data_IF_267187472151
#
_entry.id   IF_267187472151
#
_cell.length_a   1.000
_cell.length_b   1.000
_cell.length_c   1.000
_cell.angle_alpha   90.00
_cell.angle_beta   90.00
_cell.angle_gamma   90.00
#
_symmetry.space_group_name_H-M   'P 1'
#
loop_
_entity.id
_entity.type
_entity.pdbx_description
1 polymer ?
#
# COMPACT_ATOMS: atom_id res chain seq x y z
N UNK A 1 9.31 60.19 5.05
CA UNK A 1 7.76 60.16 4.76
C UNK A 1 8.02 59.27 3.71
N UNK A 2 8.66 58.84 2.56
CA UNK A 2 9.16 58.00 1.11
C UNK A 2 9.79 56.88 1.90
N UNK A 3 10.36 56.59 3.22
CA UNK A 3 10.99 55.49 3.42
C UNK A 3 10.45 54.71 3.96
N UNK A 4 9.70 54.94 4.91
CA UNK A 4 8.21 54.14 5.54
C UNK A 4 7.17 53.47 4.79
N UNK A 5 7.02 54.02 3.89
CA UNK A 5 6.25 53.58 2.57
C UNK A 5 7.08 52.49 2.35
N UNK A 6 7.97 52.67 1.58
CA UNK A 6 8.91 51.37 1.30
C UNK A 6 9.07 50.25 2.14
N UNK A 7 9.16 50.21 3.07
CA UNK A 7 9.33 49.39 4.09
C UNK A 7 7.98 48.79 4.63
N UNK A 8 6.62 49.19 4.35
CA UNK A 8 5.33 48.39 4.83
C UNK A 8 5.04 47.81 3.21
N UNK A 9 5.68 48.58 2.16
CA UNK A 9 4.95 47.50 0.50
C UNK A 9 5.65 46.71 0.56
N UNK A 10 7.26 46.59 1.16
CA UNK A 10 7.98 45.16 1.09
C UNK A 10 7.30 44.20 2.18
N UNK A 11 6.85 44.89 3.49
CA UNK A 11 6.29 43.78 4.37
C UNK A 11 4.83 42.81 4.10
N UNK A 12 4.32 43.77 3.56
CA UNK A 12 2.83 43.37 2.81
C UNK A 12 3.43 42.41 1.26
N UNK A 13 4.49 42.45 0.71
CA UNK A 13 4.69 41.73 -0.02
C UNK A 13 5.43 40.21 0.26
N UNK A 14 6.19 40.87 1.47
CA UNK A 14 6.80 39.35 2.18
C UNK A 14 5.46 38.73 2.59
N UNK A 15 4.76 39.00 3.45
CA UNK A 15 3.28 38.41 4.06
C UNK A 15 2.43 38.04 2.92
N UNK A 16 2.39 38.06 1.46
CA UNK A 16 1.55 37.57 0.63
C UNK A 16 2.41 36.35 -0.04
N UNK A 17 3.76 36.58 -0.26
CA UNK A 17 4.59 35.47 -0.52
C UNK A 17 4.84 34.39 0.43
N UNK A 18 4.84 34.84 1.91
CA UNK A 18 4.51 33.80 2.69
C UNK A 18 3.07 33.08 2.79
N UNK A 19 2.26 33.57 2.70
CA UNK A 19 1.15 33.02 2.71
C UNK A 19 0.73 32.19 2.01
N UNK A 20 0.98 32.86 0.29
CA UNK A 20 1.24 31.91 -1.01
C UNK A 20 2.05 30.87 -1.08
N UNK A 21 3.24 30.72 -0.13
CA UNK A 21 3.80 29.55 0.11
C UNK A 21 2.86 28.36 1.54
N UNK A 22 2.59 28.92 1.94
CA UNK A 22 1.43 28.13 3.09
C UNK A 22 0.41 27.21 2.58
N UNK A 23 0.05 27.87 0.81
CA UNK A 23 -1.46 27.60 0.31
C UNK A 23 -0.76 26.21 -0.13
N UNK A 24 0.62 25.73 -0.78
CA UNK A 24 0.86 24.50 -1.55
C UNK A 24 0.95 23.52 -0.77
N UNK A 25 0.59 23.09 0.03
CA UNK A 25 0.50 21.80 1.02
C UNK A 25 -0.96 20.83 1.86
N UNK A 26 -1.86 21.44 0.69
CA UNK A 26 -2.94 20.28 0.93
C UNK A 26 -3.34 19.59 0.11
N UNK A 27 -2.69 18.89 -0.44
CA UNK A 27 -2.98 17.43 -1.09
C UNK A 27 -4.12 16.84 -0.63
N UNK A 28 -5.24 17.18 -0.50
CA UNK A 28 -6.30 16.43 0.28
C UNK A 28 -5.98 15.22 0.64
N UNK A 29 -6.09 14.73 2.26
CA UNK A 29 -6.42 13.52 2.57
C UNK A 29 -7.43 13.13 2.23
N UNK A 30 -8.13 12.90 0.72
CA UNK A 30 -8.94 12.48 0.57
C UNK A 30 -9.41 10.56 0.81
N UNK A 31 -10.27 10.13 1.62
CA UNK A 31 -10.58 9.20 1.90
C UNK A 31 -10.33 7.87 0.21
N UNK A 32 -9.70 6.90 -0.01
CA UNK A 32 -9.59 6.11 -1.02
C UNK A 32 -10.97 5.85 -1.25
N UNK A 33 -11.88 6.13 -2.68
CA UNK A 33 -12.87 5.73 -3.48
C UNK A 33 -12.34 4.57 -4.70
N UNK A 34 -13.41 4.05 -4.99
CA UNK A 34 -13.09 3.60 -6.37
C UNK A 34 -13.00 4.27 -7.53
N UNK A 35 -11.98 4.01 -8.39
CA UNK A 35 -11.75 4.43 -9.32
C UNK A 35 -12.53 3.93 -10.79
N UNK A 36 -13.59 3.48 -10.82
CA UNK A 36 -14.19 2.55 -11.68
C UNK A 36 -14.60 1.20 -11.37
N UNK A 37 -15.70 0.48 -11.73
CA UNK A 37 -16.03 -1.17 -11.98
C UNK A 37 -16.09 -1.49 -13.97
N UNK A 38 -15.32 -3.00 -13.61
CA UNK A 38 -15.82 -4.13 -14.51
C UNK A 38 -17.01 -5.00 -14.31
N UNK A 39 -16.98 -5.65 -15.55
CA UNK A 39 -17.84 -6.38 -15.55
C UNK A 39 -17.69 -7.72 -15.75
N UNK A 40 -17.94 -8.77 -15.36
CA UNK A 40 -17.35 -10.22 -14.88
C UNK A 40 -17.77 -10.26 -16.18
N UNK A 41 -16.68 -11.20 -16.93
CA UNK A 41 -16.88 -12.41 -18.00
C UNK A 41 -16.52 -13.44 -18.04
N UNK A 42 -17.95 -14.34 -18.02
CA UNK A 42 -17.58 -16.08 -18.01
C UNK A 42 -16.02 -16.62 -18.14
N UNK A 43 -15.10 -17.37 -17.82
CA UNK A 43 -14.10 -17.91 -18.34
C UNK A 43 -14.28 -18.89 -18.82
N UNK A 44 -13.94 -19.05 -20.18
CA UNK A 44 -13.81 -21.01 -20.93
C UNK A 44 -13.55 -21.61 -20.32
N UNK A 45 -13.98 -22.54 -20.92
CA UNK A 45 -13.01 -24.04 -20.31
C UNK A 45 -11.77 -24.15 -20.26
N UNK A 46 -11.29 -24.55 -18.72
CA UNK A 46 -10.28 -24.72 -18.23
C UNK A 46 -9.24 -22.99 -17.89
N UNK A 47 -9.97 -22.30 -17.70
CA UNK A 47 -9.63 -21.19 -17.09
C UNK A 47 -10.12 -20.83 -16.02
N UNK A 48 -9.86 -19.72 -15.12
CA UNK A 48 -9.26 -19.50 -13.72
C UNK A 48 -9.43 -20.71 -13.09
N UNK A 49 -7.90 -20.66 -12.30
CA UNK A 49 -7.72 -21.59 -11.68
C UNK A 49 -8.27 -21.61 -9.74
N UNK A 50 -8.61 -22.15 -9.59
CA UNK A 50 -8.99 -22.48 -7.86
C UNK A 50 -8.67 -22.82 -7.28
N UNK A 51 -6.72 -23.08 -7.12
CA UNK A 51 -6.13 -22.97 -5.77
C UNK A 51 -6.10 -21.81 -4.92
N UNK A 52 -6.13 -22.45 -3.51
CA UNK A 52 -6.43 -21.76 -2.12
C UNK A 52 -7.63 -20.85 -2.29
N UNK A 53 -8.78 -21.25 -2.49
CA UNK A 53 -10.10 -21.13 -2.83
C UNK A 53 -10.57 -19.76 -3.48
N UNK A 54 -9.08 -19.63 -4.27
CA UNK A 54 -9.41 -18.10 -5.37
C UNK A 54 -10.86 -18.00 -6.57
N UNK A 55 -11.11 -16.85 -6.37
CA UNK A 55 -12.97 -16.74 -6.24
C UNK A 55 -13.02 -16.72 -8.37
N UNK A 56 -13.61 -17.12 -8.87
CA UNK A 56 -13.71 -16.43 -10.57
C UNK A 56 -14.70 -15.58 -10.84
N UNK A 57 -14.71 -14.61 -11.76
CA UNK A 57 -15.52 -13.61 -12.03
C UNK A 57 -16.97 -13.94 -12.42
N UNK A 58 -17.72 -14.25 -12.02
CA UNK A 58 -19.47 -14.44 -12.10
C UNK A 58 -19.36 -13.28 -13.40
N UNK A 59 -20.56 -14.29 -14.36
CA UNK A 59 -20.63 -13.27 -15.76
C UNK A 59 -21.78 -12.37 -15.15
N UNK A 60 -21.65 -11.26 -15.81
CA UNK A 60 -22.45 -9.85 -15.49
C UNK A 60 -22.64 -9.15 -14.03
N UNK A 61 -21.62 -9.69 -13.44
CA UNK A 61 -21.66 -9.37 -11.78
C UNK A 61 -20.24 -7.96 -12.18
N UNK A 62 -20.75 -6.96 -10.96
CA UNK A 62 -20.19 -5.91 -11.50
C UNK A 62 -18.85 -5.71 -10.22
N UNK A 63 -17.52 -5.68 -10.91
CA UNK A 63 -16.50 -5.59 -9.57
C UNK A 63 -16.03 -3.96 -9.46
N UNK A 64 -15.57 -3.91 -8.43
CA UNK A 64 -15.13 -2.04 -8.17
C UNK A 64 -13.55 -2.58 -8.34
N UNK A 65 -12.92 -1.16 -8.82
CA UNK A 65 -11.35 -1.03 -8.91
C UNK A 65 -11.15 -0.08 -8.22
N UNK A 66 -9.75 -0.04 -7.65
CA UNK A 66 -9.09 0.52 -7.14
C UNK A 66 -7.87 1.49 -7.59
N UNK A 67 -7.55 2.30 -7.61
CA UNK A 67 -5.99 2.86 -7.65
C UNK A 67 -5.10 3.16 -6.61
N UNK A 68 -6.04 3.52 -5.49
CA UNK A 68 -5.73 3.47 -3.73
C UNK A 68 -5.79 2.62 -3.11
N UNK A 69 -5.20 3.04 -1.92
CA UNK A 69 -5.58 1.89 -0.73
C UNK A 69 -5.52 2.56 0.62
N UNK A 70 -6.03 2.60 1.61
CA UNK A 70 -5.95 3.29 2.93
C UNK A 70 -5.05 3.46 3.35
N UNK A 71 -5.26 4.12 4.24
CA UNK A 71 -3.77 5.65 4.49
C UNK A 71 -2.67 4.49 4.83
N UNK A 72 -1.43 4.90 4.86
CA UNK A 72 -0.31 3.88 6.10
C UNK A 72 -0.60 4.81 6.84
N UNK A 73 -0.20 4.03 8.04
CA UNK A 73 -0.21 4.51 9.60
C UNK A 73 0.90 3.13 10.76
N UNK A 74 1.20 3.54 11.52
CA UNK A 74 1.72 2.49 12.48
C UNK A 74 1.16 1.31 12.89
N UNK A 75 -0.28 1.13 12.50
CA UNK A 75 -0.67 0.14 12.32
C UNK A 75 -2.34 0.13 11.35
N UNK A 76 -1.12 0.22 10.16
CA UNK A 76 -2.07 -0.27 9.24
C UNK A 76 -2.82 -1.85 8.80
N UNK A 77 -4.54 -1.98 8.83
CA UNK A 77 -5.40 -2.64 8.97
C UNK A 77 -5.17 -2.99 7.52
N UNK A 78 -5.51 -4.22 7.41
CA UNK A 78 -5.55 -5.01 5.79
C UNK A 78 -6.10 -6.37 6.12
N UNK A 79 -6.53 -6.95 4.70
CA UNK A 79 -6.87 -8.00 4.77
C UNK A 79 -5.73 -9.14 4.45
N UNK A 80 -5.49 -10.30 4.78
CA UNK A 80 -4.47 -11.26 4.45
C UNK A 80 -5.06 -12.38 3.54
N UNK A 81 -4.31 -12.52 2.46
CA UNK A 81 -5.14 -13.54 1.65
C UNK A 81 -3.86 -14.63 1.12
N UNK A 82 -5.04 -15.58 0.82
CA UNK A 82 -3.64 -16.82 0.58
C UNK A 82 -3.10 -16.45 -1.20
N UNK A 83 -2.61 -16.32 -1.36
CA UNK A 83 -1.86 -16.84 -2.98
C UNK A 83 -0.17 -17.52 -2.92
N UNK A 84 -0.57 -18.42 -4.35
CA UNK A 84 1.37 -19.00 -4.72
C UNK A 84 1.99 -18.12 -5.80
N UNK A 85 3.07 -18.07 -5.12
CA UNK A 85 3.91 -16.69 -5.94
C UNK A 85 4.77 -17.82 -7.20
N UNK A 86 4.83 -19.10 -6.82
CA UNK A 86 5.46 -20.48 -7.88
C UNK A 86 4.68 -20.35 -9.22
N UNK A 87 5.74 -20.60 -10.25
CA UNK A 87 5.31 -20.79 -11.31
C UNK A 87 4.17 -21.74 -11.45
N UNK A 88 3.04 -21.54 -12.06
CA UNK A 88 1.97 -22.18 -12.46
C UNK A 88 1.24 -22.26 -10.96
N UNK A 89 1.56 -21.47 -9.91
CA UNK A 89 0.49 -21.18 -8.75
C UNK A 89 -0.64 -20.37 -9.74
N UNK A 90 -1.55 -19.78 -8.57
CA UNK A 90 -2.78 -19.31 -8.69
C UNK A 90 -1.85 -17.16 -8.71
N UNK A 91 -1.22 -17.16 -8.38
CA UNK A 91 -0.65 -15.89 -8.42
C UNK A 91 -0.44 -15.21 -9.76
N UNK A 92 -0.12 -16.19 -10.43
CA UNK A 92 -0.18 -15.65 -12.50
C UNK A 92 1.09 -15.44 -13.04
N UNK A 93 1.47 -14.36 -13.10
CA UNK A 93 2.64 -14.06 -13.71
C UNK A 93 3.97 -14.00 -12.73
N UNK A 94 4.79 -13.65 -12.90
CA UNK A 94 5.99 -12.90 -12.54
C UNK A 94 5.91 -11.97 -11.78
N UNK A 95 6.67 -11.99 -10.08
CA UNK A 95 6.54 -10.77 -9.83
C UNK A 95 6.61 -9.27 -10.22
N UNK A 96 5.79 -8.76 -10.02
CA UNK A 96 6.58 -6.92 -10.36
C UNK A 96 8.10 -6.25 -9.96
N UNK A 97 8.08 -6.46 -9.17
CA UNK A 97 9.81 -6.08 -8.16
C UNK A 97 10.77 -7.39 -8.87
N UNK A 98 10.66 -7.78 -9.22
CA UNK A 98 12.00 -8.59 -9.78
C UNK A 98 11.82 -9.36 -10.65
N UNK A 99 11.09 -9.69 -11.49
CA UNK A 99 10.39 -10.31 -12.38
C UNK A 99 10.76 -11.94 -12.12
N UNK A 100 10.55 -12.62 -11.52
CA UNK A 100 10.50 -14.14 -10.46
C UNK A 100 9.51 -14.95 -10.21
N UNK A 101 9.58 -15.96 -10.26
CA UNK A 101 8.64 -16.40 -9.19
C UNK A 101 9.47 -16.56 -7.79
N UNK A 102 8.49 -17.06 -6.68
CA UNK A 102 9.18 -16.81 -5.47
C UNK A 102 8.43 -18.50 -5.08
N UNK A 103 9.25 -19.49 -4.32
CA UNK A 103 8.55 -20.57 -3.69
C UNK A 103 8.03 -20.44 -2.58
N UNK A 104 6.43 -21.01 -2.08
CA UNK A 104 5.76 -20.90 -1.93
C UNK A 104 6.32 -21.05 0.23
N UNK A 105 7.44 -21.39 0.12
CA UNK A 105 8.15 -21.31 1.55
C UNK A 105 8.44 -20.33 1.65
N UNK A 106 9.13 -18.94 0.73
CA UNK A 106 9.61 -18.09 1.30
C UNK A 106 8.50 -16.98 1.83
N UNK A 107 8.57 -16.55 2.81
CA UNK A 107 7.81 -15.41 3.41
C UNK A 107 7.33 -14.03 2.56
N UNK A 108 6.64 -14.30 1.29
CA UNK A 108 6.77 -13.05 0.69
C UNK A 108 5.48 -12.86 0.68
N UNK A 109 5.06 -11.55 -0.16
CA UNK A 109 4.24 -10.58 -0.13
C UNK A 109 3.85 -10.05 -1.66
N UNK A 110 2.49 -9.50 -2.15
CA UNK A 110 2.36 -8.32 -2.91
C UNK A 110 0.95 -7.64 -1.98
N UNK A 111 1.28 -6.63 -2.61
CA UNK A 111 0.38 -5.24 -1.51
C UNK A 111 -0.61 -4.98 -2.82
N UNK A 112 -1.86 -4.55 -2.25
CA UNK A 112 -2.64 -3.64 -3.13
C UNK A 112 -1.62 -2.37 -3.83
N UNK A 113 -2.48 -1.41 -4.52
CA UNK A 113 -1.64 -0.52 -5.40
C UNK A 113 -1.02 0.80 -4.44
N UNK A 114 -2.03 1.05 -4.07
CA UNK A 114 -1.59 2.31 -2.60
C UNK A 114 -0.53 1.84 -2.03
N UNK A 115 -0.52 0.54 -1.39
CA UNK A 115 -0.10 0.19 -0.42
C UNK A 115 1.35 -0.33 -1.54
N UNK A 116 1.42 -0.76 -2.53
CA UNK A 116 2.34 -1.54 -3.59
C UNK A 116 3.50 0.04 -3.67
N UNK A 117 2.76 1.09 -4.39
CA UNK A 117 2.66 2.93 -4.10
C UNK A 117 4.40 2.64 -5.62
N UNK A 118 3.47 2.31 -6.58
CA UNK A 118 4.65 2.17 -7.97
C UNK A 118 5.89 1.25 -7.83
N UNK A 119 5.85 0.71 -6.88
CA UNK A 119 7.08 -0.05 -6.62
C UNK A 119 8.20 0.55 -5.66
N UNK A 120 7.68 1.69 -4.98
CA UNK A 120 8.50 2.29 -4.04
C UNK A 120 9.01 1.08 -2.82
N UNK A 121 7.98 0.26 -2.60
CA UNK A 121 7.89 -1.01 -1.27
C UNK A 121 8.73 -2.03 -1.71
N UNK A 122 9.09 -2.56 -3.19
CA UNK A 122 9.69 -3.63 -3.71
C UNK A 122 11.01 -3.70 -2.95
N UNK A 123 10.91 -5.07 -2.88
CA UNK A 123 11.92 -5.99 -2.01
C UNK A 123 12.35 -5.11 -0.99
N UNK A 124 11.26 -4.89 0.26
CA UNK A 124 11.56 -4.36 1.33
C UNK A 124 10.34 -5.17 1.81
N UNK A 125 10.95 -5.33 3.52
CA UNK A 125 10.15 -6.25 4.51
C UNK A 125 9.13 -5.07 5.21
N UNK A 126 8.23 -5.75 5.36
CA UNK A 126 7.36 -5.01 6.17
C UNK A 126 6.72 -6.15 7.13
N UNK A 127 6.50 -6.11 8.72
CA UNK A 127 6.02 -6.89 9.48
C UNK A 127 4.39 -6.77 9.27
N UNK A 128 3.75 -8.21 9.75
CA UNK A 128 2.39 -8.38 9.41
C UNK A 128 2.19 -9.19 11.09
N UNK A 129 1.29 -8.87 11.69
CA UNK A 129 0.68 -9.23 12.99
C UNK A 129 -0.95 -9.58 12.42
N UNK A 130 -0.74 -10.52 12.85
CA UNK A 130 -2.53 -11.49 13.09
C UNK A 130 -2.14 -13.19 13.62
N UNK A 131 -2.90 -13.27 14.27
CA UNK A 131 -3.33 -14.05 14.92
C UNK A 131 -2.82 -14.80 16.42
N UNK A 132 -2.40 -13.47 16.82
CA UNK A 132 -1.29 -13.12 17.48
C UNK A 132 0.01 -13.55 17.68
N UNK A 133 0.26 -13.45 16.22
CA UNK A 133 1.83 -13.64 16.30
C UNK A 133 2.42 -12.69 15.12
N UNK A 134 4.00 -12.32 14.77
CA UNK A 134 4.38 -11.25 13.67
C UNK A 134 4.90 -12.21 13.27
N UNK A 135 5.24 -12.06 11.91
CA UNK A 135 6.28 -12.37 10.84
C UNK A 135 6.68 -10.84 9.86
N UNK A 136 7.97 -11.30 9.95
CA UNK A 136 9.15 -10.53 8.41
C UNK A 136 8.52 -10.82 6.91
N UNK A 137 7.83 -10.35 6.15
CA UNK A 137 7.36 -10.76 4.43
C UNK A 137 8.33 -9.52 3.94
N UNK A 138 8.76 -10.20 2.92
CA UNK A 138 9.59 -9.43 1.61
C UNK A 138 8.35 -9.12 0.67
N UNK A 139 8.04 -7.80 0.40
CA UNK A 139 7.16 -7.23 -1.08
C UNK A 139 7.78 -7.62 -2.03
N UNK A 140 6.97 -8.18 -2.86
CA UNK A 140 7.53 -9.12 -4.45
C UNK A 140 6.81 -8.33 -5.28
N UNK A 141 5.77 -8.49 -5.22
CA UNK A 141 4.54 -8.07 -5.96
C UNK A 141 3.30 -6.79 -5.53
N UNK A 142 2.56 -6.38 -6.98
CA UNK A 142 1.31 -5.61 -6.58
C UNK A 142 0.25 -6.50 -6.87
N UNK A 143 -0.76 -6.38 -5.73
CA UNK A 143 -2.12 -7.16 -6.05
C UNK A 143 -3.23 -6.11 -6.69
N UNK A 144 -3.10 -6.63 -8.34
CA UNK A 144 -4.05 -5.06 -8.78
C UNK A 144 -5.26 -5.37 -8.51
N UNK A 145 -5.61 -3.93 -7.75
CA UNK A 145 -6.96 -4.03 -7.86
C UNK A 145 -7.66 -2.77 -9.11
N UNK A 146 -6.51 -2.56 -10.00
CA UNK A 146 -7.15 -1.76 -11.47
C UNK A 146 -7.97 -2.72 -12.11
N UNK A 147 -7.45 -3.74 -12.48
CA UNK A 147 -7.97 -4.87 -13.57
C UNK A 147 -8.10 -6.23 -12.87
N UNK A 148 -8.88 -6.90 -14.06
CA UNK A 148 -9.44 -8.18 -13.65
C UNK A 148 -10.38 -9.03 -14.04
N UNK A 149 -10.68 -10.20 -13.89
CA UNK A 149 -11.93 -10.91 -14.89
C UNK A 149 -11.78 -10.62 -16.57
N UNK A 150 -10.72 -10.83 -17.10
CA UNK A 150 -10.22 -11.11 -17.92
C UNK A 150 -8.81 -11.87 -18.13
N UNK A 151 -8.36 -12.68 -19.23
CA UNK A 151 -7.47 -13.68 -19.38
C UNK A 151 -6.09 -13.31 -19.06
N UNK A 152 -5.96 -12.28 -18.99
CA UNK A 152 -4.44 -11.89 -18.42
C UNK A 152 -4.46 -12.24 -16.43
N UNK A 153 -5.19 -12.17 -16.34
CA UNK A 153 -6.09 -12.43 -14.51
C UNK A 153 -6.51 -13.65 -14.24
N UNK A 154 -6.62 -14.39 -15.47
CA UNK A 154 -7.31 -15.95 -15.10
C UNK A 154 -8.83 -15.89 -14.77
N UNK A 155 -9.32 -14.62 -15.10
CA UNK A 155 -10.51 -14.25 -14.76
C UNK A 155 -11.10 -14.16 -13.59
N UNK A 156 -10.02 -14.10 -12.43
CA UNK A 156 -9.98 -13.85 -11.06
C UNK A 156 -10.82 -12.64 -10.83
N UNK A 157 -11.38 -11.62 -10.32
CA UNK A 157 -11.83 -10.47 -9.50
C UNK A 157 -10.50 -9.74 -9.31
N UNK A 158 -10.82 -8.57 -9.51
CA UNK A 158 -9.60 -7.55 -9.24
C UNK A 158 -9.32 -7.63 -7.72
N UNK A 159 -8.35 -7.38 -7.29
CA UNK A 159 -7.78 -7.27 -6.06
C UNK A 159 -8.25 -6.19 -4.89
N UNK A 160 -8.49 -6.73 -3.55
CA UNK A 160 -9.33 -5.61 -2.62
C UNK A 160 -8.35 -4.53 -2.42
N UNK A 161 -8.42 -3.48 -2.31
CA UNK A 161 -7.88 -2.04 -2.15
C UNK A 161 -6.89 -1.77 -0.78
N UNK A 162 -7.33 -3.08 -0.22
CA UNK A 162 -7.01 -2.93 1.67
C UNK A 162 -5.86 -4.37 1.70
N UNK A 163 -5.95 -5.23 0.98
CA UNK A 163 -5.26 -6.57 0.56
C UNK A 163 -3.87 -6.44 0.89
N UNK A 164 -3.24 -7.65 1.25
CA UNK A 164 -1.90 -8.05 1.69
C UNK A 164 -2.01 -9.61 0.96
N UNK A 165 -1.76 -9.90 -0.23
CA UNK A 165 -1.46 -11.32 -0.43
C UNK A 165 -0.02 -11.66 -0.46
N UNK A 166 -0.23 -13.39 0.30
CA UNK A 166 0.68 -13.88 1.07
C UNK A 166 0.81 -15.07 0.80
N UNK A 167 2.23 -15.42 0.76
CA UNK A 167 2.48 -16.82 0.47
C UNK A 167 2.60 -17.84 1.80
N UNK A 168 2.13 -19.07 1.60
CA UNK A 168 2.35 -20.17 2.10
C UNK A 168 2.98 -20.09 3.65
N UNK A 169 3.77 -19.77 3.03
CA UNK A 169 5.26 -19.25 5.16
C UNK A 169 4.81 -18.01 5.44
N UNK A 170 3.76 -17.32 5.09
CA UNK A 170 3.43 -15.89 5.67
C UNK A 170 2.45 -16.99 6.75
N UNK A 171 1.32 -17.56 6.04
CA UNK A 171 0.60 -17.50 7.30
C UNK A 171 0.97 -19.14 8.16
N UNK A 172 1.75 -19.92 7.32
CA UNK A 172 2.92 -20.95 8.65
C UNK A 172 3.30 -19.83 9.93
N UNK A 173 3.89 -18.92 9.75
CA UNK A 173 4.69 -18.33 10.41
C UNK A 173 3.68 -17.61 11.18
N UNK A 174 2.10 -17.39 11.01
CA UNK A 174 1.52 -16.64 11.85
C UNK A 174 0.64 -17.81 12.53
N UNK A 175 1.10 -19.10 12.59
CA UNK A 175 0.26 -20.13 12.99
C UNK A 175 -1.07 -20.26 12.74
N UNK A 176 -1.43 -20.40 11.50
CA UNK A 176 -3.10 -20.32 11.04
C UNK A 176 -2.91 -21.46 10.31
N UNK A 177 -3.90 -22.70 10.80
CA UNK A 177 -3.64 -23.66 10.37
C UNK A 177 -4.48 -23.71 8.62
N UNK A 178 -4.01 -24.55 8.00
CA UNK A 178 -4.47 -24.90 6.74
C UNK A 178 -5.94 -25.07 6.46
N UNK A 179 -6.80 -25.47 6.85
CA UNK A 179 -7.91 -25.31 6.88
C UNK A 179 -8.82 -23.81 7.36
N UNK A 180 -8.45 -22.95 8.08
CA UNK A 180 -8.63 -21.78 8.01
C UNK A 180 -7.57 -20.42 7.40
N UNK A 181 -7.28 -21.20 6.25
CA UNK A 181 -6.42 -19.76 5.46
C UNK A 181 -7.55 -19.62 4.84
N UNK A 182 -7.87 -18.33 4.04
CA UNK A 182 -9.10 -17.70 3.07
C UNK A 182 -8.39 -16.16 3.29
N UNK A 183 -9.05 -15.30 4.62
CA UNK A 183 -9.09 -14.09 5.02
C UNK A 183 -8.79 -14.14 6.32
N UNK A 184 -7.98 -13.16 6.92
CA UNK A 184 -6.99 -12.66 8.14
C UNK A 184 -7.62 -11.67 8.27
N UNK A 185 -7.99 -11.01 9.39
CA UNK A 185 -7.84 -9.68 9.84
C UNK A 185 -6.47 -9.31 9.95
N UNK A 186 -5.51 -8.23 10.04
CA UNK A 186 -4.24 -8.05 10.32
C UNK A 186 -3.77 -6.74 10.69
N UNK A 187 -3.19 -6.15 10.96
CA UNK A 187 -2.27 -5.06 10.89
C UNK A 187 -0.74 -5.58 10.36
N UNK A 188 -0.22 -4.55 9.93
CA UNK A 188 1.37 -3.90 9.33
C UNK A 188 1.56 -3.05 9.83
N UNK A 189 2.96 -3.07 9.80
CA UNK A 189 3.96 -2.16 9.61
C UNK A 189 4.77 -1.74 8.35
N UNK A 190 4.29 -0.82 7.79
CA UNK A 190 4.85 -1.11 6.31
C UNK A 190 5.88 0.75 6.57
N UNK A 191 6.57 0.54 7.34
CA UNK A 191 7.28 1.34 7.29
C UNK A 191 8.72 1.63 6.34
N UNK A 192 8.35 2.49 5.45
CA UNK A 192 9.42 3.03 4.44
C UNK A 192 10.13 4.08 5.28
N UNK A 193 11.69 4.39 5.21
CA UNK A 193 12.35 4.98 5.76
C UNK A 193 11.34 6.54 5.76
N UNK A 194 10.42 7.06 5.40
CA UNK A 194 9.85 8.66 5.39
C UNK A 194 9.34 8.46 6.64
N UNK A 195 8.84 7.69 7.78
CA UNK A 195 8.53 8.01 9.20
C UNK A 195 9.72 8.46 9.67
N UNK A 196 11.45 7.48 9.25
CA UNK A 196 12.32 8.61 10.16
C UNK A 196 12.78 9.76 9.33
N UNK A 197 12.23 10.06 8.27
CA UNK A 197 12.52 11.45 8.04
C UNK A 197 11.65 12.52 8.35
N UNK A 198 10.72 11.98 8.56
CA UNK A 198 9.48 13.07 9.52
C UNK A 198 9.90 13.47 11.28
N UNK A 199 10.28 11.64 11.60
CA UNK A 199 11.36 11.99 12.44
C UNK A 199 12.32 12.51 12.95
N UNK A 200 13.15 12.68 12.23
CA UNK A 200 14.48 13.26 11.65
C UNK A 200 14.11 14.98 11.87
N UNK A 201 12.84 15.23 10.76
CA UNK A 201 12.98 16.58 10.68
C UNK A 201 12.10 17.62 12.18
N UNK A 202 11.16 16.45 12.84
CA UNK A 202 10.46 16.97 14.05
C UNK A 202 11.40 16.58 15.32
N UNK A 203 12.64 15.98 15.34
CA UNK A 203 13.85 16.30 16.26
C UNK A 203 14.71 17.17 15.55
N UNK A 204 14.66 17.22 14.74
CA UNK A 204 15.84 18.39 14.35
C UNK A 204 15.01 20.00 14.16
N UNK A 205 13.92 20.00 14.00
CA UNK A 205 12.88 21.54 14.20
C UNK A 205 12.79 21.36 15.90
N UNK A 206 12.68 20.84 16.56
CA UNK A 206 12.76 20.75 18.22
C UNK A 206 13.66 21.13 18.70
N UNK A 207 14.90 20.66 18.12
CA UNK A 207 16.07 20.60 19.44
C UNK A 207 16.80 21.85 18.41
N UNK A 208 16.64 22.48 17.35
CA UNK A 208 16.78 24.30 16.77
C UNK A 208 15.87 24.96 17.06
N UNK A 209 14.57 24.78 17.53
CA UNK A 209 13.75 25.82 18.40
C UNK A 209 14.43 25.69 19.81
N UNK A 210 14.67 24.79 20.56
CA UNK A 210 15.31 24.54 22.47
C UNK A 210 16.73 25.14 22.26
N UNK A 211 17.80 25.09 20.50
CA UNK A 211 19.31 25.77 20.93
C UNK A 211 19.02 27.20 20.58
N UNK A 212 17.77 27.92 19.93
CA UNK A 212 17.85 29.27 19.77
C UNK A 212 16.79 29.64 21.35
N UNK A 213 16.31 29.44 22.01
CA UNK A 213 15.47 30.16 23.23
C UNK A 213 16.77 29.89 24.52
N UNK A 214 17.96 29.06 23.88
CA UNK A 214 19.01 29.15 25.21
C UNK A 214 20.60 30.23 24.85
N UNK A 215 20.29 31.14 24.04
CA UNK A 215 21.13 32.54 23.40
C UNK A 215 20.54 33.47 23.59
N UNK A 216 19.18 33.41 24.17
CA UNK A 216 18.59 35.35 24.56
C UNK A 216 18.39 35.21 25.82
N UNK A 217 20.07 34.97 26.52
CA UNK A 217 19.59 35.54 27.68
C UNK A 217 20.92 36.54 27.87
#
# INVERSE_FOLDING_TARGET
>A
MMTRIKIQSILFLVIVVLASLCVSSIEGAGTCRASGKIRGKKPHHGHCNRENDSECCEEGKQYSTFKCSPPVTKRTKGILTLNSFEKGGDGGGASACDNKFHKDSNPVVALSPGWFNHGKRCLKHINIFGNGREVKALVVDECDSTKGCDAQHDFQPPCSNNAIDASKAVWEALGVPKNKRGLLDIHCLMLDDQLLSSIFIQTYTTTKSRISSAYIL
#
